data_IF_589758425752
#
_entry.id   IF_589758425752
#
_cell.length_a   1.000
_cell.length_b   1.000
_cell.length_c   1.000
_cell.angle_alpha   90.00
_cell.angle_beta   90.00
_cell.angle_gamma   90.00
#
_symmetry.space_group_name_H-M   'P 1'
#
loop_
_entity.id
_entity.type
_entity.pdbx_description
1 polymer ?
#
# COMPACT_ATOMS: atom_id res chain seq x y z
N UNK A 1 -48.60 6.72 -32.10
CA UNK A 1 -48.68 6.88 -30.80
C UNK A 1 -47.67 5.95 -30.39
N UNK A 2 -47.16 4.68 -31.01
CA UNK A 2 -46.51 3.79 -30.00
C UNK A 2 -45.17 4.56 -29.46
N UNK A 3 -44.27 5.12 -30.69
CA UNK A 3 -43.25 5.64 -30.05
C UNK A 3 -43.08 6.38 -28.91
N UNK A 4 -43.83 7.51 -28.81
CA UNK A 4 -43.77 8.39 -27.05
C UNK A 4 -43.58 7.29 -26.29
N UNK A 5 -44.48 6.21 -26.36
CA UNK A 5 -44.45 5.41 -24.95
C UNK A 5 -43.35 5.00 -24.61
N UNK A 6 -42.70 4.02 -25.58
CA UNK A 6 -41.20 3.41 -25.85
C UNK A 6 -40.24 4.38 -25.36
N UNK A 7 -39.85 5.41 -25.70
CA UNK A 7 -38.89 6.46 -25.51
C UNK A 7 -38.83 6.93 -23.38
N UNK A 8 -40.37 6.89 -23.18
CA UNK A 8 -40.48 7.19 -21.83
C UNK A 8 -40.40 6.21 -21.02
N UNK A 9 -40.50 4.78 -21.25
CA UNK A 9 -40.15 3.31 -20.43
C UNK A 9 -38.27 3.55 -20.34
N UNK A 10 -37.61 3.68 -21.45
CA UNK A 10 -36.63 3.73 -21.85
C UNK A 10 -35.49 5.00 -20.80
N UNK A 11 -36.13 5.96 -20.74
CA UNK A 11 -35.84 6.80 -20.29
C UNK A 11 -35.89 6.86 -18.48
N UNK A 12 -36.87 6.29 -17.93
CA UNK A 12 -37.48 5.30 -16.63
C UNK A 12 -36.66 4.25 -16.52
N UNK A 13 -35.98 3.24 -16.96
CA UNK A 13 -35.32 1.90 -16.43
C UNK A 13 -33.18 2.74 -16.68
N UNK A 14 -32.85 3.02 -17.83
CA UNK A 14 -31.70 3.40 -17.91
C UNK A 14 -30.79 4.50 -17.26
N UNK A 15 -32.18 5.31 -16.90
CA UNK A 15 -31.73 6.43 -15.80
C UNK A 15 -31.12 6.55 -14.43
N UNK A 16 -31.78 5.50 -13.86
CA UNK A 16 -31.60 4.99 -12.13
C UNK A 16 -30.19 3.85 -12.68
N UNK A 17 -30.09 3.11 -13.68
CA UNK A 17 -29.11 2.37 -13.98
C UNK A 17 -27.79 3.31 -14.02
N UNK A 18 -27.85 4.31 -14.73
CA UNK A 18 -26.32 5.58 -14.86
C UNK A 18 -26.49 6.02 -13.31
N UNK A 19 -27.44 5.91 -12.93
CA UNK A 19 -27.22 6.94 -11.66
C UNK A 19 -26.55 5.74 -10.17
N UNK A 20 -26.53 4.78 -10.58
CA UNK A 20 -25.99 3.57 -9.39
C UNK A 20 -25.19 3.64 -10.16
N UNK A 21 -24.05 3.54 -11.70
CA UNK A 21 -23.33 3.69 -12.04
C UNK A 21 -21.90 4.79 -11.37
N UNK A 22 -22.96 6.02 -11.00
CA UNK A 22 -21.74 6.78 -10.25
C UNK A 22 -21.68 6.93 -8.56
N UNK A 23 -22.50 6.30 -7.86
CA UNK A 23 -21.98 5.90 -6.82
C UNK A 23 -21.16 5.23 -6.97
N UNK A 24 -19.19 5.44 -7.22
CA UNK A 24 -18.42 5.19 -6.05
C UNK A 24 -18.30 6.54 -5.22
N UNK A 25 -18.50 6.13 -3.88
CA UNK A 25 -18.76 6.96 -2.98
C UNK A 25 -17.01 7.17 -2.34
N UNK A 26 -16.45 8.49 -2.97
CA UNK A 26 -15.22 8.52 -2.13
C UNK A 26 -15.46 8.74 -0.99
N UNK A 27 -15.11 8.14 0.04
CA UNK A 27 -14.91 7.82 1.38
C UNK A 27 -13.71 9.10 1.64
N UNK A 28 -15.12 9.96 2.58
CA UNK A 28 -13.91 11.15 2.87
C UNK A 28 -13.73 10.76 4.65
N UNK A 29 -12.33 10.74 4.62
CA UNK A 29 -11.90 10.22 5.88
C UNK A 29 -11.94 11.63 6.73
N UNK A 30 -12.57 11.48 8.05
CA UNK A 30 -12.95 12.31 8.96
C UNK A 30 -11.39 12.29 10.43
N UNK A 31 -11.41 13.62 10.48
CA UNK A 31 -10.62 13.97 11.36
C UNK A 31 -10.57 12.72 12.79
N UNK A 32 -11.51 12.32 12.82
CA UNK A 32 -11.49 11.85 14.21
C UNK A 32 -11.14 10.03 14.16
N UNK A 33 -11.42 9.63 12.74
CA UNK A 33 -10.70 8.91 11.84
C UNK A 33 -9.35 8.73 12.15
N UNK A 34 -8.55 9.31 11.74
CA UNK A 34 -7.06 9.75 11.95
C UNK A 34 -6.96 9.91 13.25
N UNK A 35 -7.20 10.08 14.41
CA UNK A 35 -6.90 10.27 15.62
C UNK A 35 -7.16 8.72 16.15
N UNK A 36 -8.40 7.87 15.96
CA UNK A 36 -8.14 6.29 16.33
C UNK A 36 -7.31 5.53 15.77
N UNK A 37 -7.17 5.94 14.70
CA UNK A 37 -6.15 5.10 13.54
C UNK A 37 -4.22 5.33 14.58
N UNK A 38 -3.99 6.22 14.68
CA UNK A 38 -3.12 6.94 15.38
C UNK A 38 -3.00 6.63 16.75
N UNK A 39 -4.09 6.42 17.73
CA UNK A 39 -4.16 5.56 18.74
C UNK A 39 -4.03 4.64 19.02
N UNK A 40 -4.89 3.41 17.71
CA UNK A 40 -4.33 2.10 17.94
C UNK A 40 -3.07 1.85 17.57
N UNK A 41 -2.53 2.64 16.35
CA UNK A 41 -0.95 2.04 15.86
C UNK A 41 -0.47 2.45 17.36
N UNK A 42 -0.73 2.80 18.24
CA UNK A 42 0.20 3.56 19.09
C UNK A 42 0.06 2.45 20.18
N UNK A 43 -1.09 1.81 20.64
CA UNK A 43 -1.18 0.82 21.43
C UNK A 43 -0.54 -0.57 20.94
N UNK A 44 -0.92 -0.39 19.59
CA UNK A 44 -0.26 -1.72 19.12
C UNK A 44 1.21 -2.10 19.24
N UNK A 45 1.85 -0.45 19.00
CA UNK A 45 3.75 -0.85 19.08
C UNK A 45 3.92 -0.64 20.36
N UNK A 46 2.91 -0.19 21.86
CA UNK A 46 3.32 -0.77 23.24
C UNK A 46 3.36 -1.96 23.46
N UNK A 47 2.38 -2.51 22.72
CA UNK A 47 2.18 -4.00 23.15
C UNK A 47 3.32 -4.96 22.85
N UNK A 48 3.97 -4.14 21.47
CA UNK A 48 4.55 -5.20 20.52
C UNK A 48 6.38 -4.88 21.59
N UNK A 49 7.02 -4.14 22.33
CA UNK A 49 8.13 -4.17 22.69
C UNK A 49 8.48 -5.03 23.78
N UNK A 50 7.17 -5.35 24.53
CA UNK A 50 7.45 -6.16 25.55
C UNK A 50 7.68 -7.36 25.86
N UNK A 51 8.47 -8.59 24.26
CA UNK A 51 8.20 -9.53 24.74
C UNK A 51 9.46 -10.16 24.08
N UNK A 52 10.99 -9.87 23.96
CA UNK A 52 11.32 -10.62 22.85
C UNK A 52 13.03 -10.43 23.35
N UNK A 53 13.21 -10.49 24.32
CA UNK A 53 14.30 -10.78 24.72
C UNK A 53 15.55 -12.08 24.72
N UNK A 54 15.39 -13.25 23.71
CA UNK A 54 15.64 -14.15 23.81
C UNK A 54 16.50 -14.36 22.65
N UNK A 55 17.39 -15.39 22.53
CA UNK A 55 18.31 -15.32 21.10
C UNK A 55 17.87 -16.46 20.32
N UNK A 56 17.72 -15.69 19.19
CA UNK A 56 17.10 -16.24 17.75
C UNK A 56 17.38 -17.74 17.71
N UNK A 57 16.66 -18.75 17.16
CA UNK A 57 17.10 -20.07 17.21
C UNK A 57 17.74 -20.35 15.85
N UNK A 58 16.54 -19.68 14.49
CA UNK A 58 16.54 -19.87 13.39
C UNK A 58 16.86 -18.35 12.75
N UNK A 59 17.10 -18.40 11.02
CA UNK A 59 17.16 -16.81 11.23
C UNK A 59 16.59 -17.47 9.12
N UNK A 60 15.47 -16.12 9.07
CA UNK A 60 14.80 -16.35 7.75
C UNK A 60 15.46 -15.30 7.08
N UNK A 61 16.07 -14.93 5.97
CA UNK A 61 16.47 -13.60 5.40
C UNK A 61 15.71 -13.60 3.77
N UNK A 62 14.89 -12.83 3.82
CA UNK A 62 13.70 -12.31 2.14
C UNK A 62 14.67 -11.62 2.15
N UNK A 63 15.41 -11.30 0.55
CA UNK A 63 15.76 -10.58 -0.38
C UNK A 63 14.52 -9.93 -1.63
N UNK A 64 14.45 -8.95 -2.00
CA UNK A 64 13.39 -8.17 -2.88
C UNK A 64 14.85 -7.45 -3.53
N UNK A 65 15.37 -8.18 -4.55
CA UNK A 65 15.96 -7.53 -5.91
C UNK A 65 15.20 -6.40 -6.21
N UNK A 66 16.29 -5.54 -6.68
CA UNK A 66 15.10 -4.06 -6.84
C UNK A 66 13.57 -3.55 -6.19
N UNK A 67 13.62 -4.08 -4.79
CA UNK A 67 12.45 -3.26 -4.04
C UNK A 67 13.22 -2.05 -2.75
N UNK A 68 13.00 -1.29 -3.71
CA UNK A 68 12.85 0.04 -3.39
C UNK A 68 11.66 0.46 -2.59
N UNK A 69 12.04 1.67 -1.68
CA UNK A 69 10.71 2.45 -1.74
C UNK A 69 9.46 2.85 -2.28
N UNK A 70 10.01 2.98 -3.32
CA UNK A 70 9.16 2.99 -4.55
C UNK A 70 8.18 1.68 -4.81
N UNK A 71 9.08 0.82 -5.06
CA UNK A 71 8.61 -0.54 -5.51
C UNK A 71 7.76 -1.05 -4.78
N UNK A 72 7.57 -0.79 -3.50
CA UNK A 72 7.22 -0.62 -2.03
C UNK A 72 5.52 -0.61 -2.01
N UNK A 73 5.72 0.97 -2.27
CA UNK A 73 4.68 1.66 -2.51
C UNK A 73 3.67 1.51 -3.73
N UNK A 74 4.15 1.18 -5.15
CA UNK A 74 3.52 0.94 -5.95
C UNK A 74 3.31 -0.79 -5.90
N UNK A 75 3.92 -1.46 -5.45
CA UNK A 75 3.32 -2.68 -5.12
C UNK A 75 1.37 -2.82 -4.01
N UNK A 76 2.09 -1.43 -3.34
CA UNK A 76 0.80 -1.64 -1.97
C UNK A 76 -0.40 -0.97 -2.53
N UNK A 77 -0.54 -0.22 -3.49
CA UNK A 77 -1.71 0.52 -4.50
C UNK A 77 -1.98 -0.37 -5.28
N UNK A 78 -1.09 -1.20 -6.11
CA UNK A 78 -1.41 -2.71 -7.19
C UNK A 78 -1.98 -3.42 -6.17
N UNK A 79 -1.67 -4.48 -5.31
CA UNK A 79 -2.36 -4.90 -4.37
C UNK A 79 -4.12 -4.41 -3.95
N UNK A 80 -3.98 -3.39 -3.56
CA UNK A 80 -5.44 -2.93 -3.02
C UNK A 80 -5.62 -2.68 -4.56
N UNK A 81 -5.87 -1.87 -5.59
CA UNK A 81 -6.81 -1.97 -6.53
C UNK A 81 -6.96 -3.24 -7.00
N UNK A 82 -6.19 -4.52 -6.98
CA UNK A 82 -6.67 -5.81 -7.63
C UNK A 82 -7.86 -6.16 -6.44
N UNK A 83 -7.83 -5.78 -5.35
CA UNK A 83 -8.75 -6.26 -4.32
C UNK A 83 -10.37 -5.10 -4.30
N UNK A 84 -10.29 -4.64 -5.45
CA UNK A 84 -11.24 -3.10 -5.82
C UNK A 84 -11.16 -2.29 -5.28
N UNK A 85 -9.80 -2.02 -4.35
CA UNK A 85 -10.16 -1.44 -3.34
C UNK A 85 -8.91 0.26 -4.43
N UNK A 86 -9.44 1.49 -3.60
CA UNK A 86 -8.37 2.68 -4.33
C UNK A 86 -6.44 2.45 -4.04
N UNK A 87 -6.43 1.57 -3.13
CA UNK A 87 -4.76 0.58 -2.82
C UNK A 87 -4.32 1.78 -2.10
N UNK A 88 -4.20 2.90 -1.91
CA UNK A 88 -3.17 3.34 -0.96
C UNK A 88 -3.08 3.20 0.66
N UNK A 89 -4.70 2.69 0.90
CA UNK A 89 -5.19 2.06 2.27
C UNK A 89 -4.12 0.50 2.76
N UNK A 90 -3.95 -0.02 1.64
CA UNK A 90 -3.90 -1.63 1.92
C UNK A 90 -2.29 -1.68 2.21
N UNK A 91 -1.89 -2.72 3.18
CA UNK A 91 -0.63 -3.12 3.67
C UNK A 91 0.31 -4.14 3.24
N UNK A 92 0.99 -4.32 2.93
CA UNK A 92 2.04 -5.46 2.59
C UNK A 92 2.50 -6.26 3.87
N UNK A 93 2.78 -7.58 3.96
CA UNK A 93 3.62 -7.96 5.13
C UNK A 93 4.42 -7.74 5.20
N UNK A 94 5.31 -7.35 5.07
CA UNK A 94 6.49 -6.51 5.68
C UNK A 94 6.29 -5.34 5.84
N UNK A 95 4.97 -4.66 6.11
CA UNK A 95 4.22 -3.80 6.71
C UNK A 95 4.10 -4.21 8.30
N UNK A 96 3.77 -5.03 8.62
CA UNK A 96 3.13 -5.31 10.05
C UNK A 96 4.85 -5.71 10.45
N UNK A 97 6.06 -5.71 10.26
CA UNK A 97 7.03 -6.14 10.91
C UNK A 97 7.03 -5.05 11.91
N UNK A 98 7.92 -5.37 13.20
CA UNK A 98 7.50 -4.28 14.39
C UNK A 98 9.15 -3.45 14.21
N UNK A 99 9.94 -3.37 13.40
CA UNK A 99 10.92 -2.99 13.17
C UNK A 99 11.70 -2.37 11.86
N UNK A 100 11.87 -1.47 11.44
CA UNK A 100 11.90 -1.05 9.75
C UNK A 100 13.59 -0.19 10.18
N UNK A 101 14.49 -0.38 9.32
CA UNK A 101 15.83 0.19 8.87
C UNK A 101 16.01 0.34 7.52
N UNK A 102 16.92 1.67 7.51
CA UNK A 102 17.52 2.18 5.74
C UNK A 102 18.58 1.48 5.88
N UNK A 103 18.85 0.98 5.07
CA UNK A 103 20.53 0.70 4.23
C UNK A 103 20.87 1.15 3.32
N UNK A 104 22.43 2.19 3.49
CA UNK A 104 23.09 2.33 2.61
C UNK A 104 23.62 1.35 1.14
N UNK A 105 23.18 1.46 0.01
CA UNK A 105 22.86 0.67 -0.61
C UNK A 105 24.34 1.01 -1.94
N UNK A 106 25.36 1.48 -1.58
CA UNK A 106 26.58 2.48 -2.23
C UNK A 106 27.44 1.68 -2.92
N UNK A 107 27.94 0.97 -3.77
CA UNK A 107 29.16 0.15 -3.95
C UNK A 107 30.66 1.55 -3.19
N UNK A 108 31.23 0.89 -2.98
CA UNK A 108 32.43 1.84 -2.69
C UNK A 108 32.92 2.33 -4.02
N UNK A 109 33.26 1.12 -5.39
CA UNK A 109 34.12 1.55 -6.09
C UNK A 109 33.73 2.89 -6.75
N UNK A 110 32.24 2.91 -6.95
CA UNK A 110 31.47 3.85 -7.63
C UNK A 110 31.57 5.19 -7.34
N UNK A 111 32.27 5.53 -6.00
CA UNK A 111 32.63 6.53 -5.43
C UNK A 111 33.93 7.19 -5.26
N UNK A 112 35.16 6.27 -5.41
CA UNK A 112 36.51 6.40 -5.44
C UNK A 112 36.59 6.93 -7.17
N UNK A 113 37.48 7.96 -7.16
CA UNK A 113 38.03 8.43 -8.83
C UNK A 113 39.41 7.33 -8.59
N UNK A 114 39.12 6.61 -8.37
CA UNK A 114 40.91 5.83 -8.31
C UNK A 114 40.78 5.13 -9.42
N UNK A 115 41.68 4.87 -10.61
CA UNK A 115 42.15 4.21 -11.94
C UNK A 115 41.92 2.97 -11.68
N UNK A 116 41.69 2.23 -10.40
CA UNK A 116 42.05 0.65 -10.25
C UNK A 116 40.69 0.07 -9.77
N UNK A 117 39.68 0.23 -11.09
CA UNK A 117 38.23 -0.51 -10.77
C UNK A 117 38.77 -2.17 -10.16
N UNK A 118 38.68 -1.67 -8.83
CA UNK A 118 38.88 -3.22 -8.19
C UNK A 118 37.53 -3.56 -8.45
N UNK A 119 37.07 -4.33 -9.60
CA UNK A 119 35.86 -5.46 -9.34
C UNK A 119 34.58 -4.67 -9.52
N UNK A 120 34.04 -4.14 -10.02
CA UNK A 120 32.67 -4.23 -10.93
C UNK A 120 31.79 -4.62 -10.15
N UNK A 121 30.71 -3.84 -9.29
CA UNK A 121 29.63 -4.12 -8.70
C UNK A 121 28.95 -5.71 -8.96
#
# INVERSE_FOLDING_TARGET
>A
MKIFLNFGLLLFSVIPCILMLIQNPTKIQDRDHWYEEARSALKKRLASFEGKMGRAKNVVFLVGDGMGASTLTASRIFKGQRRGNQGEEEQLIWDTFPAVAMAKVGCWSRYSNDLIKVFRC
#
